data_IF_571969180287
#
_entry.id   IF_571969180287
#
_cell.length_a   1.000
_cell.length_b   1.000
_cell.length_c   1.000
_cell.angle_alpha   90.00
_cell.angle_beta   90.00
_cell.angle_gamma   90.00
#
_symmetry.space_group_name_H-M   'P 1'
#
loop_
_entity.id
_entity.type
_entity.pdbx_description
1 polymer ?
#
# COMPACT_ATOMS: atom_id res chain seq x y z
N UNK A 1 -6.13 -0.53 13.74
CA UNK A 1 -5.71 0.30 12.74
C UNK A 1 -6.27 1.55 12.02
N UNK A 2 -7.70 1.64 12.68
CA UNK A 2 -8.04 3.00 12.68
C UNK A 2 -7.74 4.32 13.05
N UNK A 3 -6.91 3.78 14.46
CA UNK A 3 -6.05 5.06 15.25
C UNK A 3 -4.74 5.58 14.14
N UNK A 4 -3.98 4.40 13.52
CA UNK A 4 -3.08 5.15 12.42
C UNK A 4 -3.56 5.47 10.83
N UNK A 5 -4.64 5.10 10.58
CA UNK A 5 -5.54 6.38 9.78
C UNK A 5 -5.86 7.63 10.15
N UNK A 6 -6.63 7.55 10.99
CA UNK A 6 -6.58 9.36 11.77
C UNK A 6 -5.03 10.04 11.86
N UNK A 7 -4.11 9.25 12.66
CA UNK A 7 -2.79 9.94 12.43
C UNK A 7 -2.29 10.24 11.23
N UNK A 8 -2.92 9.75 10.20
CA UNK A 8 -1.67 9.32 9.09
C UNK A 8 -3.14 10.88 8.15
N UNK A 9 -4.13 11.00 8.40
CA UNK A 9 -4.69 11.79 7.99
C UNK A 9 -4.49 13.07 8.43
N UNK A 10 -4.46 13.33 9.47
CA UNK A 10 -4.02 14.41 10.05
C UNK A 10 -2.32 15.11 10.33
N UNK A 11 -1.30 14.38 10.05
CA UNK A 11 -0.59 14.29 9.58
C UNK A 11 -0.34 14.73 8.55
N UNK A 12 -0.27 14.40 7.64
CA UNK A 12 -1.05 14.72 6.03
C UNK A 12 -1.18 15.93 5.61
N UNK A 13 -2.10 15.91 6.75
CA UNK A 13 -2.86 17.55 6.21
C UNK A 13 -1.92 18.48 7.01
N UNK A 14 -1.73 18.64 8.53
CA UNK A 14 -0.65 19.16 9.33
C UNK A 14 0.54 19.12 8.35
N UNK A 15 1.61 18.23 8.23
CA UNK A 15 2.42 18.57 7.30
C UNK A 15 2.48 19.28 6.01
N UNK A 16 1.33 18.82 5.14
CA UNK A 16 0.77 20.37 3.68
C UNK A 16 1.35 21.72 4.06
N UNK A 17 0.11 22.02 5.54
CA UNK A 17 0.20 23.12 5.96
C UNK A 17 1.72 23.92 6.30
N UNK A 18 2.33 23.31 7.48
CA UNK A 18 3.01 23.19 8.25
C UNK A 18 4.19 23.70 7.07
N UNK A 19 4.59 22.57 5.85
CA UNK A 19 5.52 22.83 4.82
C UNK A 19 5.20 24.15 3.67
N UNK A 20 3.49 25.01 3.66
CA UNK A 20 3.51 26.08 3.18
C UNK A 20 3.51 27.26 3.87
N UNK A 21 3.87 27.01 5.15
CA UNK A 21 4.16 28.15 6.32
C UNK A 21 5.93 28.32 6.57
N UNK A 22 6.46 27.11 6.96
CA UNK A 22 7.42 27.37 7.08
C UNK A 22 8.83 26.55 6.17
N UNK A 23 8.70 26.18 5.32
CA UNK A 23 9.64 25.40 3.90
C UNK A 23 9.38 24.34 4.42
N UNK A 24 10.43 23.59 3.37
CA UNK A 24 11.03 21.93 3.33
C UNK A 24 11.67 21.68 4.72
N UNK A 25 11.73 22.20 5.44
CA UNK A 25 12.92 21.92 6.64
C UNK A 25 12.31 21.94 7.68
N UNK A 26 11.00 22.17 7.87
CA UNK A 26 10.03 21.21 8.55
C UNK A 26 9.70 20.04 8.26
N UNK A 27 9.70 19.56 7.26
CA UNK A 27 10.08 17.98 6.97
C UNK A 27 11.13 17.39 8.07
N UNK A 28 11.98 17.50 7.98
CA UNK A 28 13.25 16.58 9.05
C UNK A 28 12.97 17.28 10.25
N UNK A 29 12.43 18.19 11.03
CA UNK A 29 11.89 18.62 12.24
C UNK A 29 10.80 17.36 12.65
N UNK A 30 9.56 17.45 11.91
CA UNK A 30 8.67 16.30 11.78
C UNK A 30 9.21 14.87 11.51
N UNK A 31 9.93 14.01 10.99
CA UNK A 31 10.34 13.15 10.99
C UNK A 31 11.15 12.62 12.34
N UNK A 32 11.88 13.78 12.89
CA UNK A 32 12.95 13.71 13.97
C UNK A 32 11.94 13.59 14.96
N UNK A 33 10.88 14.12 15.64
CA UNK A 33 9.85 14.36 16.13
C UNK A 33 9.27 13.14 16.26
N UNK A 34 8.89 12.74 15.05
CA UNK A 34 8.03 11.25 14.85
C UNK A 34 8.77 10.17 15.49
N UNK A 35 10.07 10.21 14.94
CA UNK A 35 11.60 8.88 15.24
C UNK A 35 11.30 9.14 16.97
N UNK A 36 11.47 10.15 17.44
CA UNK A 36 11.77 10.30 18.86
C UNK A 36 10.26 10.38 19.84
N UNK A 37 9.11 10.35 19.14
CA UNK A 37 8.04 10.03 19.61
C UNK A 37 7.79 8.57 19.98
N UNK A 38 8.07 7.93 18.96
CA UNK A 38 7.84 6.26 18.05
C UNK A 38 9.16 5.46 19.36
N UNK A 39 10.17 6.46 19.85
CA UNK A 39 11.48 5.62 20.87
C UNK A 39 11.11 6.06 22.04
N UNK A 40 10.30 6.75 22.52
CA UNK A 40 9.69 7.20 23.85
C UNK A 40 8.29 6.02 24.40
N UNK A 41 7.87 5.77 22.58
CA UNK A 41 7.04 4.57 23.17
C UNK A 41 7.36 3.44 23.64
N UNK A 42 8.57 2.88 23.28
CA UNK A 42 8.98 1.87 23.34
C UNK A 42 9.33 1.37 24.84
N UNK A 43 9.23 2.84 25.19
CA UNK A 43 9.92 2.87 27.28
C UNK A 43 8.42 2.75 27.91
N UNK A 44 7.66 2.87 27.64
CA UNK A 44 6.05 2.05 28.14
C UNK A 44 6.06 0.92 27.96
N UNK A 45 6.22 0.35 28.79
CA UNK A 45 5.56 -0.68 29.04
C UNK A 45 4.45 -1.68 28.93
N UNK A 46 3.79 -2.01 27.76
CA UNK A 46 2.38 -2.79 27.86
C UNK A 46 1.81 -3.90 28.96
N UNK A 47 0.88 -3.42 29.46
CA UNK A 47 0.29 -4.05 31.09
C UNK A 47 -0.39 -5.52 30.58
N UNK A 48 -0.56 -5.90 29.21
CA UNK A 48 -1.07 -6.83 28.62
C UNK A 48 0.24 -7.32 27.97
N UNK A 49 0.96 -8.55 28.55
CA UNK A 49 1.53 -8.96 26.89
C UNK A 49 1.26 -10.18 26.61
N UNK A 50 0.80 -10.67 25.18
CA UNK A 50 0.55 -11.71 25.03
C UNK A 50 0.97 -12.56 24.82
N UNK A 51 0.20 -13.34 25.49
CA UNK A 51 -0.12 -14.58 25.90
C UNK A 51 1.09 -15.09 24.44
N UNK A 52 2.18 -15.80 24.43
CA UNK A 52 3.17 -16.53 23.29
C UNK A 52 1.97 -17.74 22.97
N UNK A 53 1.34 -18.10 21.89
CA UNK A 53 1.24 -19.23 21.78
C UNK A 53 1.97 -20.00 21.61
N UNK A 54 2.18 -21.42 22.59
CA UNK A 54 2.87 -22.21 23.25
C UNK A 54 4.25 -22.40 21.71
N UNK A 55 4.91 -22.13 21.43
CA UNK A 55 6.82 -22.28 20.78
C UNK A 55 6.82 -24.24 20.87
N UNK A 56 5.86 -24.45 19.78
CA UNK A 56 6.06 -25.60 18.90
C UNK A 56 6.81 -24.21 17.57
N UNK A 57 8.10 -24.12 17.72
CA UNK A 57 9.11 -23.48 17.23
C UNK A 57 10.01 -24.71 16.26
N UNK A 58 8.84 -25.52 15.68
CA UNK A 58 9.34 -26.20 14.26
C UNK A 58 10.08 -25.46 13.68
N UNK A 59 12.04 -25.95 13.48
CA UNK A 59 13.00 -24.51 13.22
C UNK A 59 12.88 -24.85 11.32
N UNK A 60 12.04 -24.12 10.99
CA UNK A 60 11.87 -23.99 9.58
C UNK A 60 12.86 -23.98 8.82
N UNK A 61 13.43 -25.13 8.09
CA UNK A 61 14.36 -25.07 7.50
C UNK A 61 14.23 -23.69 6.00
N UNK A 62 15.08 -23.13 5.84
CA UNK A 62 15.44 -23.14 4.39
C UNK A 62 14.20 -22.98 3.26
N UNK A 63 14.54 -24.74 3.02
CA UNK A 63 13.44 -25.14 2.01
C UNK A 63 12.05 -25.47 1.73
N UNK A 64 11.64 -25.16 3.52
CA UNK A 64 10.29 -24.67 3.71
C UNK A 64 9.84 -23.33 3.34
N UNK A 65 10.80 -22.28 3.36
CA UNK A 65 10.52 -21.06 3.19
C UNK A 65 10.04 -21.10 1.52
N UNK A 66 11.46 -21.81 1.08
CA UNK A 66 11.30 -21.83 -0.80
C UNK A 66 10.25 -22.41 -1.11
N UNK A 67 9.72 -23.71 -0.79
CA UNK A 67 8.59 -24.43 -0.73
C UNK A 67 7.25 -23.43 -0.91
N UNK A 68 7.06 -22.64 0.46
CA UNK A 68 5.86 -21.64 0.61
C UNK A 68 5.97 -20.68 -0.91
N UNK A 69 7.31 -20.06 -0.75
CA UNK A 69 6.80 -19.21 -2.21
C UNK A 69 6.88 -19.57 -3.29
N UNK A 70 6.89 -20.96 -3.39
CA UNK A 70 6.76 -21.30 -4.84
C UNK A 70 5.45 -21.94 -5.00
N UNK A 71 4.92 -22.53 -3.99
CA UNK A 71 3.45 -23.02 -3.86
C UNK A 71 2.60 -21.83 -4.29
N UNK A 72 2.82 -20.50 -3.83
CA UNK A 72 2.34 -19.22 -3.44
C UNK A 72 2.52 -18.08 -4.37
N UNK A 73 3.08 -18.55 -5.46
CA UNK A 73 4.24 -17.25 -6.30
C UNK A 73 3.38 -16.65 -7.23
N UNK A 74 2.08 -17.19 -7.57
CA UNK A 74 1.41 -16.59 -8.31
C UNK A 74 -0.03 -15.41 -7.64
N UNK A 75 -0.04 -15.90 -6.49
CA UNK A 75 -0.63 -14.61 -5.39
C UNK A 75 0.71 -13.69 -4.98
N UNK A 76 1.87 -13.84 -4.87
CA UNK A 76 3.02 -13.04 -3.92
C UNK A 76 3.27 -12.22 -5.71
N UNK A 77 3.53 -12.75 -6.81
CA UNK A 77 3.83 -11.76 -8.07
C UNK A 77 2.62 -10.72 -8.14
N UNK A 78 1.33 -11.15 -8.29
CA UNK A 78 0.04 -10.80 -8.17
C UNK A 78 0.32 -8.91 -7.26
N UNK A 79 0.47 -9.86 -6.22
CA UNK A 79 0.26 -8.37 -4.73
C UNK A 79 1.80 -7.94 -5.19
N UNK A 80 2.48 -8.01 -5.59
CA UNK A 80 3.83 -7.60 -5.61
C UNK A 80 3.94 -6.05 -6.95
N UNK A 81 2.95 -6.93 -7.81
CA UNK A 81 3.08 -5.95 -9.06
C UNK A 81 2.12 -4.58 -8.34
N UNK A 82 1.42 -5.35 -7.86
CA UNK A 82 0.20 -4.69 -7.65
C UNK A 82 0.40 -3.65 -6.33
N UNK A 83 1.20 -3.81 -5.54
CA UNK A 83 1.68 -2.72 -4.31
C UNK A 83 3.08 -2.02 -5.74
N UNK A 84 3.61 -2.71 -5.82
CA UNK A 84 5.07 -1.59 -6.25
C UNK A 84 4.77 -1.13 -7.20
N UNK A 85 3.77 -0.55 -7.78
CA UNK A 85 2.49 0.09 -8.89
C UNK A 85 2.69 1.68 -8.39
N UNK A 86 2.94 1.31 -7.01
CA UNK A 86 2.24 2.51 -6.16
C UNK A 86 3.43 3.49 -5.76
N UNK A 87 4.47 2.48 -6.23
CA UNK A 87 5.97 3.00 -6.19
C UNK A 87 6.35 4.99 -6.40
N UNK A 88 6.24 5.38 -7.81
CA UNK A 88 6.16 6.48 -8.33
C UNK A 88 4.99 7.34 -7.67
N UNK A 89 3.84 6.78 -7.13
CA UNK A 89 2.87 8.13 -6.53
C UNK A 89 3.26 8.15 -4.90
N UNK A 90 4.18 7.20 -4.50
CA UNK A 90 4.43 7.67 -3.15
C UNK A 90 5.97 8.29 -2.88
N UNK A 91 7.35 8.67 -4.53
CA UNK A 91 7.97 8.95 -4.29
C UNK A 91 7.78 10.35 -4.89
N UNK A 92 6.82 10.49 -6.12
CA UNK A 92 7.05 11.70 -7.07
C UNK A 92 5.59 12.52 -7.45
N UNK A 93 4.83 12.11 -6.56
CA UNK A 93 3.16 12.26 -6.58
C UNK A 93 2.92 13.63 -6.36
N UNK A 94 4.11 13.95 -5.30
CA UNK A 94 3.47 15.41 -4.75
C UNK A 94 4.60 16.85 -5.44
N UNK A 95 6.22 15.94 -6.09
CA UNK A 95 6.30 17.01 -7.17
C UNK A 95 6.00 16.95 -8.15
N UNK A 96 5.18 16.25 -8.85
CA UNK A 96 4.35 16.36 -9.80
C UNK A 96 3.28 17.55 -9.80
N UNK A 97 2.69 17.17 -8.79
CA UNK A 97 1.55 18.52 -8.41
C UNK A 97 1.86 19.75 -8.53
N UNK A 98 2.52 19.85 -7.47
CA UNK A 98 3.45 20.98 -7.10
C UNK A 98 4.19 21.86 -8.32
N UNK A 99 4.94 20.82 -9.27
CA UNK A 99 4.94 21.66 -10.75
C UNK A 99 3.69 22.42 -11.26
N UNK A 100 3.12 21.55 -11.11
CA UNK A 100 1.53 21.58 -11.75
C UNK A 100 0.78 23.38 -11.14
N UNK A 101 1.27 23.50 -10.05
CA UNK A 101 0.92 24.58 -9.29
C UNK A 101 0.27 24.68 -8.20
N UNK A 102 0.10 23.28 -7.79
CA UNK A 102 -0.66 23.00 -6.32
C UNK A 102 0.27 23.15 -5.20
N UNK A 103 -0.04 23.79 -4.32
CA UNK A 103 0.75 24.04 -3.07
C UNK A 103 0.58 22.79 -2.29
N UNK A 104 1.84 22.93 -1.72
CA UNK A 104 1.78 22.06 -0.43
C UNK A 104 0.70 21.29 0.41
N UNK A 105 0.22 22.38 0.68
CA UNK A 105 -1.83 22.12 1.54
C UNK A 105 -2.35 21.49 0.91
N UNK A 106 -2.29 21.10 -0.61
CA UNK A 106 -3.65 21.00 -1.35
C UNK A 106 -2.47 19.53 -2.00
N UNK A 107 -1.61 19.36 -1.90
CA UNK A 107 -1.12 17.81 -1.72
C UNK A 107 -1.65 16.98 -0.81
N UNK A 108 -1.29 18.00 0.31
CA UNK A 108 -1.86 17.13 1.82
C UNK A 108 -3.18 16.70 2.11
N UNK A 109 -3.97 17.65 1.76
CA UNK A 109 -5.32 17.13 1.65
C UNK A 109 -6.01 16.36 0.64
N UNK A 110 -5.29 16.34 -0.46
CA UNK A 110 -5.28 15.09 -1.77
C UNK A 110 -5.16 13.74 -0.76
N UNK A 111 -4.06 13.80 -0.46
CA UNK A 111 -3.28 12.30 0.21
C UNK A 111 -3.99 11.94 1.47
N UNK A 112 -4.96 13.01 2.44
CA UNK A 112 -5.51 12.52 3.57
C UNK A 112 -6.56 12.00 2.56
N UNK A 113 -7.42 12.26 1.58
CA UNK A 113 -8.73 12.17 1.00
C UNK A 113 -8.62 10.60 0.38
N UNK A 114 -7.38 10.20 -0.12
CA UNK A 114 -7.09 9.10 -0.21
C UNK A 114 -7.39 8.14 1.11
N UNK A 115 -6.44 8.72 1.96
CA UNK A 115 -7.00 7.29 3.32
C UNK A 115 -8.26 7.40 3.98
N UNK A 116 -8.84 8.45 3.82
CA UNK A 116 -10.50 8.97 4.34
C UNK A 116 -11.29 7.57 3.30
N UNK A 117 -10.88 7.20 2.18
CA UNK A 117 -11.64 6.73 1.21
C UNK A 117 -11.27 4.76 1.61
N UNK A 118 -10.07 5.40 2.05
CA UNK A 118 -9.46 3.45 2.72
C UNK A 118 -10.24 3.32 3.92
N UNK A 119 -10.10 3.81 4.58
CA UNK A 119 -11.43 3.74 6.41
C UNK A 119 -12.21 3.21 6.09
N UNK A 120 -13.25 4.53 4.77
CA UNK A 120 -14.88 3.38 4.56
C UNK A 120 -14.93 2.39 3.88
N UNK A 121 -13.91 2.13 2.80
CA UNK A 121 -14.11 0.70 2.12
C UNK A 121 -13.47 -0.30 3.84
N UNK A 122 -12.37 0.14 4.24
CA UNK A 122 -12.21 -1.04 5.65
C UNK A 122 -13.35 -1.41 6.37
N UNK A 123 -14.33 -0.04 6.94
CA UNK A 123 -15.70 -0.12 7.51
C UNK A 123 -16.70 -0.77 6.58
N UNK A 124 -16.88 -0.62 5.24
CA UNK A 124 -17.72 -1.51 4.57
C UNK A 124 -17.36 -2.69 4.24
N UNK A 125 -16.44 -2.86 4.38
CA UNK A 125 -15.57 -4.20 3.45
C UNK A 125 -16.36 -5.54 3.41
N UNK A 126 -16.83 -5.76 4.95
CA UNK A 126 -17.85 -7.40 5.04
C UNK A 126 -19.18 -6.70 4.31
N UNK A 127 -19.84 -6.13 4.12
CA UNK A 127 -20.86 -5.32 2.92
C UNK A 127 -20.72 -5.29 1.33
N UNK A 128 -19.69 -4.58 1.27
CA UNK A 128 -19.47 -4.94 -0.49
C UNK A 128 -18.49 -5.95 -0.69
N UNK A 129 -17.40 -6.89 0.37
CA UNK A 129 -17.25 -7.67 -0.20
C UNK A 129 -17.59 -9.22 0.05
N UNK A 130 -18.37 -9.36 0.75
CA UNK A 130 -18.84 -10.46 1.09
C UNK A 130 -19.49 -11.89 -0.04
N UNK A 131 -19.42 -11.63 -0.94
CA UNK A 131 -19.90 -12.53 -2.23
C UNK A 131 -18.37 -12.29 -2.68
N UNK A 132 -17.35 -11.60 -3.14
CA UNK A 132 -16.51 -12.21 -3.87
C UNK A 132 -15.46 -12.56 -3.39
N UNK A 133 -14.44 -13.70 -4.25
CA UNK A 133 -13.42 -14.08 -4.09
C UNK A 133 -12.17 -13.19 -3.80
N UNK A 134 -11.35 -13.89 -2.90
CA UNK A 134 -9.57 -13.34 -3.22
C UNK A 134 -9.29 -12.50 -4.62
N UNK A 135 -9.53 -13.61 -5.36
CA UNK A 135 -9.22 -13.58 -7.12
C UNK A 135 -10.23 -12.76 -7.59
N UNK A 136 -11.17 -12.01 -7.29
CA UNK A 136 -12.19 -11.09 -8.02
C UNK A 136 -11.59 -9.87 -7.34
N UNK A 137 -11.02 -9.59 -5.84
CA UNK A 137 -11.20 -8.42 -5.22
C UNK A 137 -9.33 -7.89 -6.04
N UNK A 138 -8.42 -8.87 -6.23
CA UNK A 138 -7.36 -8.66 -6.69
C UNK A 138 -7.59 -8.07 -8.13
N UNK A 139 -8.70 -8.81 -8.97
CA UNK A 139 -8.62 -7.90 -10.22
C UNK A 139 -9.49 -6.66 -10.13
N UNK A 140 -10.21 -7.08 -9.35
CA UNK A 140 -10.93 -5.08 -9.06
C UNK A 140 -9.65 -4.47 -8.76
N UNK A 141 -8.93 -4.46 -7.79
CA UNK A 141 -8.05 -4.12 -7.48
C UNK A 141 -7.00 -3.56 -8.97
N UNK A 142 -6.67 -4.69 -9.67
CA UNK A 142 -5.59 -4.78 -10.68
C UNK A 142 -6.38 -3.62 -11.99
N UNK A 143 -7.57 -3.31 -12.14
CA UNK A 143 -8.26 -2.68 -13.14
C UNK A 143 -8.59 -1.38 -12.49
N UNK A 144 -8.84 -1.15 -11.43
CA UNK A 144 -8.58 0.00 -10.08
C UNK A 144 -7.10 1.17 -10.46
N UNK A 145 -5.91 -0.04 -10.22
CA UNK A 145 -4.66 0.61 -11.01
C UNK A 145 -4.20 0.74 -12.12
N UNK A 146 -4.41 0.17 -13.42
CA UNK A 146 -4.67 0.24 -14.56
C UNK A 146 -5.17 1.80 -14.79
N UNK A 147 -6.24 1.50 -14.37
CA UNK A 147 -6.92 3.59 -14.24
C UNK A 147 -6.83 4.36 -13.84
N UNK A 148 -5.84 3.87 -12.40
CA UNK A 148 -5.46 5.07 -11.96
C UNK A 148 -4.01 5.49 -11.80
N UNK A 149 -3.52 5.16 -12.42
CA UNK A 149 -2.28 5.28 -12.88
C UNK A 149 -1.93 5.57 -14.68
N UNK A 150 -2.94 5.20 -15.20
CA UNK A 150 -3.68 5.63 -16.27
C UNK A 150 -4.14 7.18 -16.51
N UNK A 151 -5.42 7.67 -15.13
CA UNK A 151 -5.56 8.82 -15.51
C UNK A 151 -4.32 9.97 -14.98
N UNK A 152 -3.87 9.65 -13.69
CA UNK A 152 -2.18 10.22 -13.58
C UNK A 152 -1.45 10.49 -14.55
N UNK A 153 -1.22 9.76 -15.06
CA UNK A 153 0.26 10.62 -16.30
C UNK A 153 -0.47 11.06 -17.23
N UNK A 154 -2.06 10.72 -17.39
CA UNK A 154 -2.93 12.12 -18.20
C UNK A 154 -3.05 13.21 -17.46
N UNK A 155 -3.42 13.68 -16.68
CA UNK A 155 -4.01 14.97 -16.51
C UNK A 155 -3.50 15.17 -15.36
N UNK A 156 -3.22 16.67 -14.57
CA UNK A 156 -3.57 16.87 -13.12
C UNK A 156 -4.42 17.99 -13.16
N UNK A 157 -5.67 17.62 -13.45
CA UNK A 157 -6.92 18.71 -13.32
C UNK A 157 -7.69 18.28 -12.06
N UNK A 158 -7.71 19.11 -11.21
CA UNK A 158 -8.43 18.30 -9.55
C UNK A 158 -9.12 17.86 -9.56
N UNK A 159 -10.71 17.65 -10.67
CA UNK A 159 -11.56 16.45 -10.76
C UNK A 159 -10.91 15.21 -10.73
N UNK A 160 -10.03 15.13 -11.29
CA UNK A 160 -9.30 13.75 -12.13
C UNK A 160 -8.52 13.70 -10.95
N UNK A 161 -7.51 14.26 -10.12
CA UNK A 161 -6.75 14.00 -8.73
C UNK A 161 -8.04 13.19 -7.83
N UNK A 162 -9.16 14.66 -7.34
CA UNK A 162 -10.01 13.76 -6.44
C UNK A 162 -10.06 12.20 -6.88
N UNK A 163 -10.60 11.75 -8.59
CA UNK A 163 -11.21 10.54 -8.75
C UNK A 163 -9.43 9.18 -8.59
N UNK A 164 -8.59 10.10 -8.68
CA UNK A 164 -7.30 9.16 -8.29
C UNK A 164 -7.05 9.15 -6.75
N UNK A 165 -7.29 9.93 -6.19
CA UNK A 165 -7.45 9.86 -4.40
C UNK A 165 -8.36 8.46 -3.97
N UNK A 166 -10.06 8.55 -4.83
CA UNK A 166 -10.35 7.72 -4.45
C UNK A 166 -10.66 6.79 -4.96
N UNK A 167 -10.01 6.23 -5.94
CA UNK A 167 -9.40 5.25 -6.69
C UNK A 167 -8.20 4.34 -5.67
N UNK A 168 -7.43 4.91 -4.95
CA UNK A 168 -6.65 4.64 -3.66
C UNK A 168 -7.00 3.63 -3.18
N UNK A 169 -7.62 3.67 -2.71
CA UNK A 169 -9.01 2.36 -1.63
C UNK A 169 -9.71 1.27 -2.53
N UNK A 170 -9.45 1.41 -4.14
CA UNK A 170 -9.40 0.15 -4.91
C UNK A 170 -7.72 -0.81 -4.82
N UNK A 171 -7.48 0.23 -5.51
CA UNK A 171 -5.97 0.04 -5.97
C UNK A 171 -4.92 -0.39 -4.47
N UNK A 172 -5.10 0.10 -3.06
CA UNK A 172 -4.57 -0.37 -2.10
C UNK A 172 -5.23 -1.03 -0.94
N UNK A 173 -6.61 -0.33 -0.31
CA UNK A 173 -7.10 -1.32 0.53
C UNK A 173 -8.09 -2.96 0.16
N UNK A 174 -8.34 -2.90 -1.08
CA UNK A 174 -9.03 -3.77 -1.54
C UNK A 174 -7.82 -5.01 -2.03
N UNK A 175 -6.49 -4.68 -2.43
CA UNK A 175 -5.68 -5.52 -2.39
C UNK A 175 -5.03 -6.36 -1.25
N UNK A 176 -5.14 -4.90 -0.41
CA UNK A 176 -5.30 -5.18 1.11
C UNK A 176 -6.05 -6.66 1.37
N UNK A 177 -7.43 -6.11 1.68
CA UNK A 177 -8.38 -7.16 2.00
C UNK A 177 -8.09 -8.93 1.09
N UNK A 178 -7.96 -8.52 0.03
CA UNK A 178 -7.67 -9.65 -1.04
C UNK A 178 -6.88 -10.42 -0.51
N UNK A 179 -5.75 -10.08 -0.39
CA UNK A 179 -4.88 -10.70 0.63
C UNK A 179 -4.47 -11.66 1.79
N UNK A 180 -5.47 -10.53 2.96
CA UNK A 180 -5.33 -11.21 4.37
C UNK A 180 -6.66 -12.07 3.64
N UNK A 181 -7.55 -12.29 2.73
CA UNK A 181 -8.74 -13.05 2.97
C UNK A 181 -7.90 -14.49 2.14
N UNK A 182 -6.93 -13.83 1.57
CA UNK A 182 -6.19 -15.43 0.56
C UNK A 182 -5.16 -16.06 1.99
N UNK A 183 -4.58 -15.39 2.29
CA UNK A 183 -3.55 -15.82 3.38
C UNK A 183 -4.50 -16.20 4.83
N UNK A 184 -5.78 -15.83 5.08
CA UNK A 184 -6.74 -16.45 6.07
C UNK A 184 -6.98 -17.69 5.45
N UNK A 185 -7.37 -18.05 4.40
CA UNK A 185 -7.81 -19.28 3.89
C UNK A 185 -6.46 -20.76 3.97
N UNK A 186 -5.67 -20.43 4.65
CA UNK A 186 -4.42 -21.58 5.26
C UNK A 186 -4.49 -21.78 6.10
N UNK A 187 -3.87 -22.92 6.72
CA UNK A 187 -4.15 -23.36 8.11
C UNK A 187 -3.05 -22.94 8.64
N UNK A 188 -2.76 -23.20 10.25
CA UNK A 188 -1.73 -23.40 11.03
C UNK A 188 -0.53 -22.68 10.69
N UNK A 189 0.73 -23.24 10.92
CA UNK A 189 1.80 -21.77 10.86
C UNK A 189 2.02 -21.60 9.46
N UNK A 190 1.41 -21.78 8.61
CA UNK A 190 1.23 -21.30 7.31
C UNK A 190 0.67 -20.25 7.19
N UNK A 191 -0.03 -19.23 7.98
CA UNK A 191 -1.12 -18.81 7.99
C UNK A 191 0.05 -17.13 8.12
N UNK A 192 0.76 -17.28 9.41
CA UNK A 192 1.88 -16.56 10.16
C UNK A 192 2.52 -16.52 8.57
N UNK A 193 3.43 -17.73 8.36
CA UNK A 193 4.47 -17.48 7.57
C UNK A 193 4.44 -16.81 6.43
N UNK A 194 2.85 -17.21 5.37
CA UNK A 194 2.91 -16.29 4.23
C UNK A 194 2.52 -15.05 4.54
N UNK A 195 1.86 -14.24 5.81
CA UNK A 195 1.74 -13.33 6.05
C UNK A 195 3.22 -12.48 6.23
N UNK A 196 3.97 -12.77 6.58
CA UNK A 196 5.43 -12.23 6.61
C UNK A 196 5.73 -12.02 5.55
N UNK A 197 5.92 -13.27 4.43
CA UNK A 197 6.44 -12.97 3.29
C UNK A 197 6.05 -12.14 2.55
N UNK A 198 4.32 -11.69 2.49
CA UNK A 198 3.71 -11.07 1.96
C UNK A 198 4.02 -9.28 2.68
N UNK A 199 4.24 -9.68 3.46
CA UNK A 199 4.64 -8.00 4.47
C UNK A 199 6.05 -7.53 4.04
N UNK A 200 6.93 -8.47 4.05
CA UNK A 200 8.28 -8.23 3.77
C UNK A 200 8.52 -8.34 2.40
N UNK A 201 7.93 -8.45 1.33
CA UNK A 201 8.01 -8.91 -0.04
C UNK A 201 7.17 -8.12 -0.66
N UNK A 202 5.83 -8.01 -0.43
CA UNK A 202 4.63 -7.07 -1.56
C UNK A 202 4.33 -6.03 -0.78
N UNK A 203 5.09 -5.67 0.76
CA UNK A 203 4.83 -4.61 1.13
C UNK A 203 5.79 -3.59 1.25
N UNK A 204 6.94 -4.45 1.30
CA UNK A 204 8.55 -3.31 1.51
C UNK A 204 9.16 -3.78 0.33
N UNK A 205 9.66 -4.80 0.54
CA UNK A 205 10.61 -4.96 -0.50
C UNK A 205 10.35 -4.56 -2.26
N UNK A 206 9.17 -4.90 -3.14
CA UNK A 206 8.42 -4.63 -3.84
C UNK A 206 8.31 -3.08 -4.29
N UNK A 207 7.75 -2.32 -3.00
CA UNK A 207 7.83 -0.73 -3.53
C UNK A 207 9.29 -0.40 -2.91
N UNK A 208 10.00 -0.40 -2.13
CA UNK A 208 11.24 -0.37 -2.10
C UNK A 208 12.20 -0.21 -3.41
N UNK A 209 12.22 -1.37 -4.08
CA UNK A 209 12.55 -1.84 -5.56
C UNK A 209 12.38 -1.19 -6.77
N UNK A 210 10.88 -0.85 -6.60
CA UNK A 210 10.05 -0.22 -7.57
C UNK A 210 10.19 1.25 -7.76
N UNK A 211 10.67 1.81 -6.36
CA UNK A 211 11.10 3.58 -5.68
C UNK A 211 12.25 3.62 -6.59
N UNK A 212 13.08 2.50 -6.74
CA UNK A 212 14.39 2.97 -7.28
C UNK A 212 14.73 3.24 -8.95
N UNK A 213 13.60 2.08 -9.07
CA UNK A 213 13.10 1.71 -10.62
C UNK A 213 12.65 3.07 -11.16
N UNK A 214 11.83 3.67 -10.61
CA UNK A 214 10.27 4.68 -10.37
C UNK A 214 11.12 6.11 -10.47
N UNK A 215 12.28 6.07 -9.45
CA UNK A 215 13.10 7.51 -9.89
C UNK A 215 13.92 7.72 -10.71
N UNK A 216 14.61 6.07 -11.13
CA UNK A 216 15.42 6.56 -12.30
C UNK A 216 14.27 6.56 -13.74
N UNK A 217 13.48 6.31 -14.06
CA UNK A 217 12.49 6.40 -15.03
C UNK A 217 12.10 8.35 -15.15
N UNK A 218 11.61 8.51 -13.53
CA UNK A 218 11.17 9.86 -13.03
C UNK A 218 12.28 10.66 -13.97
N UNK A 219 13.19 10.63 -13.57
CA UNK A 219 14.17 11.43 -14.43
C UNK A 219 13.77 11.62 -16.04
N UNK A 220 13.64 10.15 -17.13
CA UNK A 220 13.51 10.75 -18.44
C UNK A 220 12.39 10.51 -18.68
N UNK A 221 11.51 10.39 -18.01
CA UNK A 221 10.06 10.16 -18.85
C UNK A 221 8.74 11.34 -17.85
N UNK A 222 9.28 12.07 -16.72
CA UNK A 222 8.59 12.75 -15.70
C UNK A 222 7.44 11.86 -15.65
N UNK A 223 6.32 12.48 -15.90
CA UNK A 223 4.75 12.24 -15.68
C UNK A 223 4.66 10.51 -16.19
N UNK A 224 5.49 10.58 -17.27
CA UNK A 224 5.22 9.66 -18.13
C UNK A 224 5.38 8.03 -17.41
N UNK A 225 6.23 7.99 -15.91
CA UNK A 225 6.19 6.90 -14.89
C UNK A 225 4.92 6.19 -14.50
N UNK A 226 3.92 7.09 -14.43
CA UNK A 226 2.82 6.96 -13.94
C UNK A 226 2.01 6.06 -15.12
N UNK A 227 2.50 6.18 -16.31
CA UNK A 227 1.84 5.17 -17.35
C UNK A 227 2.76 3.45 -17.39
N UNK A 228 4.17 4.09 -17.08
CA UNK A 228 4.60 2.57 -16.66
C UNK A 228 4.21 1.77 -15.38
N UNK A 229 3.67 2.67 -14.71
CA UNK A 229 3.14 1.82 -13.43
C UNK A 229 2.20 1.17 -13.60
N UNK A 230 0.91 2.09 -14.48
CA UNK A 230 -0.12 0.99 -15.47
C UNK A 230 0.23 -0.48 -15.76
N UNK A 231 1.15 0.00 -16.68
CA UNK A 231 1.72 -1.68 -17.48
C UNK A 231 2.06 -2.55 -16.67
N UNK A 232 2.99 -1.96 -15.64
CA UNK A 232 3.73 -2.88 -14.21
C UNK A 232 2.18 -3.76 -13.36
N UNK A 233 1.21 -2.57 -13.28
CA UNK A 233 0.01 -3.25 -12.41
C UNK A 233 -0.97 -4.56 -13.23
N UNK A 234 -0.66 -4.03 -14.97
CA UNK A 234 -1.60 -5.07 -16.07
C UNK A 234 -1.49 -6.14 -16.14
N UNK A 235 -0.38 -6.93 -16.21
CA UNK A 235 0.00 -8.40 -15.47
C UNK A 235 -0.97 -8.80 -14.42
N UNK A 236 -0.89 -8.28 -13.11
CA UNK A 236 -1.65 -8.73 -11.94
C UNK A 236 -2.82 -9.19 -12.48
N UNK A 237 -3.61 -9.19 -13.69
CA UNK A 237 -4.95 -9.44 -14.16
C UNK A 237 -5.03 -10.65 -14.48
N UNK A 238 -3.55 -11.44 -14.78
CA UNK A 238 -3.34 -12.52 -15.44
C UNK A 238 -2.91 -13.35 -14.13
N UNK A 239 -2.44 -12.62 -13.56
CA UNK A 239 -1.42 -13.63 -12.07
C UNK A 239 -2.25 -13.60 -10.96
N UNK A 240 -3.37 -13.54 -10.97
CA UNK A 240 -4.55 -14.07 -9.85
C UNK A 240 -4.15 -15.60 -9.55
N UNK A 241 -4.37 -15.72 -8.08
CA UNK A 241 -3.93 -17.21 -7.66
C UNK A 241 -5.55 -17.79 -8.62
N UNK A 242 -5.14 -19.50 -8.39
CA UNK A 242 -6.27 -20.17 -8.80
C UNK A 242 -7.21 -20.21 -7.63
N UNK A 243 -8.59 -20.10 -7.24
CA UNK A 243 -9.64 -20.28 -6.44
C UNK A 243 -8.97 -21.41 -5.93
N UNK A 244 -8.80 -20.87 -4.12
CA UNK A 244 -8.70 -22.20 -3.35
C UNK A 244 -10.10 -22.54 -2.85
N UNK A 245 -10.20 -24.31 -3.02
CA UNK A 245 -11.72 -24.49 -2.37
C UNK A 245 -12.07 -23.73 -1.31
N UNK A 246 -13.33 -23.30 -1.49
CA UNK A 246 -13.47 -23.41 0.30
C UNK A 246 -14.12 -24.65 0.61
N UNK A 247 -13.35 -24.89 1.61
CA UNK A 247 -13.86 -26.54 2.65
C UNK A 247 -14.78 -25.81 3.22
#
# INVERSE_FOLDING_TARGET
RLWGSVAFVIGSALTGKLVSMFDYRVILALLTLGVASMLLGFLIRPTIQPQGASRQQESTGWSAWLALVRQNWRFLACVCLLQGAHAAYYGFSAIYWQAAGYSASAVGYLWSLGVVAEVIIFALSNKLFRRCSARDMLLISAICGVVRWGIMGATTALPWLIVVQILHCGTFTVCHLAAMRYIAARQGSEVIRLQAVYSAVAMGGSIAIMTVFAGFLYQYLGHGVFWVMALVALPAMFLRPKVVPSC
#
